data_IF_663725312964
#
_entry.id   IF_663725312964
#
_cell.length_a   1.000
_cell.length_b   1.000
_cell.length_c   1.000
_cell.angle_alpha   90.00
_cell.angle_beta   90.00
_cell.angle_gamma   90.00
#
_symmetry.space_group_name_H-M   'P 1'
#
loop_
_entity.id
_entity.type
_entity.pdbx_description
1 polymer ?
#
# COMPACT_ATOMS: atom_id res chain seq x y z
N UNK A 1 -1.51 5.09 3.37
CA UNK A 1 -0.51 6.01 3.51
C UNK A 1 0.89 5.67 3.23
N UNK A 2 1.39 6.27 2.77
CA UNK A 2 3.17 6.43 2.48
C UNK A 2 3.74 7.73 3.84
N UNK A 3 5.44 7.10 3.54
CA UNK A 3 5.95 7.24 4.84
C UNK A 3 7.11 8.69 3.84
N UNK A 4 7.06 9.04 3.11
CA UNK A 4 7.60 9.71 2.30
C UNK A 4 6.87 11.37 1.74
N UNK A 5 7.68 12.19 1.87
CA UNK A 5 6.86 13.57 1.89
C UNK A 5 5.88 13.93 0.10
N UNK A 6 6.32 12.62 -0.52
CA UNK A 6 5.42 12.79 -1.63
C UNK A 6 4.05 12.35 -1.96
N UNK A 7 3.72 13.69 -2.58
CA UNK A 7 2.07 13.59 -2.86
C UNK A 7 1.37 12.57 -3.36
N UNK A 8 2.27 11.60 -4.46
CA UNK A 8 1.93 11.14 -5.31
C UNK A 8 0.99 9.73 -5.19
N UNK A 9 1.44 9.24 -3.76
CA UNK A 9 0.46 8.24 -3.16
C UNK A 9 -0.70 8.44 -1.77
N UNK A 10 -0.93 9.79 -2.06
CA UNK A 10 -1.87 10.28 -1.02
C UNK A 10 -3.26 9.66 -1.95
N UNK A 11 -4.17 9.17 -1.26
CA UNK A 11 -5.10 8.63 -1.55
C UNK A 11 -5.03 7.21 -2.85
N UNK A 12 -3.90 6.59 -2.73
CA UNK A 12 -3.71 5.23 -3.51
C UNK A 12 -4.38 4.59 -2.85
N UNK A 13 -5.39 3.69 -3.79
CA UNK A 13 -6.12 2.59 -3.38
C UNK A 13 -5.63 1.65 -4.57
N UNK A 14 -6.32 0.20 -3.80
CA UNK A 14 -5.89 -0.91 -4.56
C UNK A 14 -6.97 -1.80 -4.65
N UNK A 15 -7.22 -2.49 -6.02
CA UNK A 15 -8.42 -3.40 -6.32
C UNK A 15 -7.93 -4.47 -6.36
N UNK A 16 -8.77 -5.86 -6.04
CA UNK A 16 -7.75 -6.68 -6.47
C UNK A 16 -9.11 -7.58 -7.41
N UNK A 17 -7.97 -8.03 -8.68
CA UNK A 17 -8.70 -8.39 -10.10
C UNK A 17 -8.64 -9.88 -10.12
N UNK A 18 -7.75 -10.12 -9.87
CA UNK A 18 -7.61 -12.01 -9.87
C UNK A 18 -6.47 -12.46 -8.31
N UNK A 19 -6.85 -13.91 -7.84
CA UNK A 19 -6.12 -14.45 -7.14
C UNK A 19 -6.30 -16.10 -7.64
N UNK A 20 -4.92 -16.39 -7.65
CA UNK A 20 -4.95 -17.70 -8.13
C UNK A 20 -4.12 -18.57 -6.53
N UNK A 21 -4.92 -19.23 -6.08
CA UNK A 21 -4.95 -19.25 -4.07
C UNK A 21 -3.95 -20.57 -4.68
N UNK A 22 -3.62 -21.75 -5.39
CA UNK A 22 -3.03 -22.63 -5.64
C UNK A 22 -1.61 -22.22 -5.93
N UNK A 23 -1.60 -21.14 -6.80
CA UNK A 23 0.50 -20.59 -6.68
C UNK A 23 0.78 -19.23 -5.85
N UNK A 24 -0.89 -18.78 -5.39
CA UNK A 24 -0.54 -17.59 -4.33
C UNK A 24 -0.34 -16.39 -5.10
N UNK A 25 -0.47 -16.30 -5.86
CA UNK A 25 -0.27 -15.50 -6.86
C UNK A 25 -1.31 -14.70 -7.05
N UNK A 26 -1.68 -12.82 -7.23
CA UNK A 26 -2.50 -12.08 -6.90
C UNK A 26 -2.24 -10.75 -7.92
N UNK A 27 -3.51 -10.26 -8.55
CA UNK A 27 -3.21 -9.33 -9.47
C UNK A 27 -4.09 -8.06 -9.11
N UNK A 28 -3.50 -7.13 -8.99
CA UNK A 28 -4.15 -5.54 -8.16
C UNK A 28 -4.20 -5.18 -9.24
N UNK A 29 -5.25 -3.65 -9.37
CA UNK A 29 -4.86 -2.56 -10.03
C UNK A 29 -4.63 -1.63 -8.74
N UNK A 30 -3.64 -0.61 -8.54
CA UNK A 30 -3.35 0.76 -8.06
C UNK A 30 -4.37 1.47 -8.56
N UNK A 31 -5.01 2.40 -8.05
CA UNK A 31 -5.28 3.79 -8.75
C UNK A 31 -4.67 5.12 -7.54
N UNK A 32 -3.67 5.47 -8.20
CA UNK A 32 -2.76 6.49 -8.03
C UNK A 32 -3.69 7.58 -8.14
N UNK A 33 -3.26 8.69 -7.38
CA UNK A 33 -4.26 9.58 -7.90
C UNK A 33 -5.04 10.24 -7.68
N UNK A 34 -6.11 11.26 -8.35
CA UNK A 34 -7.76 11.47 -8.19
C UNK A 34 -7.73 12.91 -7.44
N UNK A 35 -7.13 13.17 -6.36
CA UNK A 35 -7.21 14.65 -5.86
C UNK A 35 -8.17 15.71 -7.34
N UNK A 36 -8.52 17.16 -7.45
CA UNK A 36 -9.07 17.92 -8.18
C UNK A 36 -7.82 18.55 -9.47
N UNK A 37 -6.84 17.77 -9.19
CA UNK A 37 -5.63 18.56 -9.95
C UNK A 37 -4.92 17.54 -10.75
N UNK A 38 -4.81 15.96 -10.44
CA UNK A 38 -4.47 15.51 -10.49
C UNK A 38 -4.71 13.80 -11.64
N UNK A 39 -4.89 13.94 -12.39
CA UNK A 39 -5.47 12.69 -13.23
C UNK A 39 -5.04 11.01 -12.49
N UNK A 40 -6.25 10.54 -12.71
CA UNK A 40 -6.66 9.41 -11.87
C UNK A 40 -5.62 7.93 -12.62
N UNK A 41 -4.78 7.22 -12.12
CA UNK A 41 -3.71 6.63 -13.12
C UNK A 41 -4.25 5.41 -12.62
N UNK A 42 -4.44 4.30 -13.33
CA UNK A 42 -4.41 3.06 -13.13
C UNK A 42 -3.34 2.43 -13.58
N UNK A 43 -2.59 1.60 -12.56
CA UNK A 43 -1.21 0.78 -12.19
C UNK A 43 -1.34 -0.81 -12.11
N UNK A 44 -1.05 -1.59 -12.81
CA UNK A 44 -1.05 -2.81 -12.48
C UNK A 44 -0.31 -3.42 -11.94
N UNK A 45 -1.10 -4.35 -10.98
CA UNK A 45 0.32 -4.69 -9.79
C UNK A 45 0.63 -6.27 -9.56
N UNK A 46 1.48 -6.86 -10.20
CA UNK A 46 1.45 -8.15 -10.17
C UNK A 46 2.28 -8.72 -8.40
N UNK A 47 1.86 -10.00 -7.58
CA UNK A 47 2.48 -10.34 -6.82
C UNK A 47 2.92 -11.40 -6.70
N UNK A 48 3.50 -12.02 -6.26
CA UNK A 48 3.89 -13.56 -5.94
C UNK A 48 4.44 -13.98 -4.50
N UNK A 49 4.47 -14.70 -4.11
CA UNK A 49 5.45 -15.30 -2.70
C UNK A 49 7.03 -15.03 -3.23
N UNK A 50 7.73 -14.09 -2.02
CA UNK A 50 8.68 -14.12 -2.12
C UNK A 50 9.79 -15.35 -2.14
N UNK A 51 11.07 -15.21 -1.92
CA UNK A 51 11.89 -16.57 -1.78
C UNK A 51 11.70 -16.86 -0.12
N UNK A 52 11.59 -15.98 0.65
CA UNK A 52 11.97 -15.84 2.13
C UNK A 52 10.65 -15.46 2.70
N UNK A 53 10.28 -16.03 4.01
CA UNK A 53 8.71 -16.24 4.58
C UNK A 53 8.45 -14.57 5.17
N UNK A 54 7.67 -13.80 4.44
CA UNK A 54 7.47 -12.36 4.88
C UNK A 54 7.82 -11.92 3.83
N UNK A 55 8.32 -12.10 2.30
CA UNK A 55 8.47 -10.95 1.32
C UNK A 55 7.45 -11.59 0.59
N UNK A 56 7.47 -10.72 -0.65
CA UNK A 56 6.70 -11.14 -2.15
C UNK A 56 7.59 -10.56 -3.34
N UNK A 57 7.47 -10.87 -4.56
CA UNK A 57 7.75 -10.54 -5.40
C UNK A 57 6.55 -9.67 -6.15
N UNK A 58 6.85 -8.38 -6.96
CA UNK A 58 6.57 -8.22 -7.23
C UNK A 58 6.79 -7.24 -8.83
N UNK A 59 5.47 -7.29 -9.67
CA UNK A 59 5.81 -6.14 -10.72
C UNK A 59 4.65 -5.08 -11.38
N UNK A 60 5.64 -4.05 -11.41
CA UNK A 60 4.36 -2.58 -11.32
C UNK A 60 4.38 -2.21 -12.55
N UNK A 61 3.16 -1.86 -13.06
CA UNK A 61 3.30 -1.20 -14.19
C UNK A 61 3.68 -2.19 -15.66
N UNK A 62 4.60 -1.36 -16.33
CA UNK A 62 5.44 -2.10 -17.41
C UNK A 62 6.86 -1.89 -16.97
N UNK A 63 7.13 -1.75 -15.61
CA UNK A 63 8.84 -2.24 -15.36
C UNK A 63 8.83 -3.60 -15.40
N UNK A 64 10.15 -4.24 -16.26
CA UNK A 64 10.33 -5.47 -16.23
C UNK A 64 10.99 -6.08 -14.86
N UNK A 65 11.58 -5.27 -14.48
CA UNK A 65 12.28 -5.58 -12.94
C UNK A 65 11.38 -6.22 -11.94
N UNK A 66 11.71 -7.53 -11.42
CA UNK A 66 10.92 -7.84 -10.39
C UNK A 66 11.19 -7.06 -8.87
N UNK A 67 10.43 -6.39 -8.39
CA UNK A 67 11.16 -5.91 -7.14
C UNK A 67 10.27 -6.74 -5.90
N UNK A 68 10.69 -6.45 -4.54
CA UNK A 68 11.14 -7.18 -3.42
C UNK A 68 10.09 -6.51 -2.93
N UNK A 69 9.15 -7.16 -2.32
CA UNK A 69 8.32 -6.10 -1.18
C UNK A 69 8.50 -7.03 0.53
N UNK A 70 8.41 -6.23 1.31
CA UNK A 70 8.37 -6.80 3.00
C UNK A 70 7.12 -6.55 3.78
N UNK A 71 6.76 -7.49 4.17
CA UNK A 71 5.50 -7.94 5.16
C UNK A 71 6.14 -7.59 6.47
N UNK A 72 5.67 -6.42 7.36
CA UNK A 72 6.32 -6.25 8.60
C UNK A 72 4.78 -6.82 9.51
N UNK A 73 3.86 -6.32 9.23
CA UNK A 73 2.77 -6.26 9.99
C UNK A 73 1.59 -6.80 9.06
N UNK A 74 1.30 -7.59 9.84
CA UNK A 74 -0.04 -7.86 9.05
C UNK A 74 -1.02 -8.50 10.56
N UNK A 75 -1.99 -7.53 10.67
CA UNK A 75 -3.00 -7.36 11.36
C UNK A 75 -4.52 -7.66 11.07
N UNK A 76 -5.43 -8.00 11.75
CA UNK A 76 -6.96 -8.61 10.68
C UNK A 76 -7.44 -7.10 10.39
N UNK A 77 -6.90 -5.80 10.32
CA UNK A 77 -7.86 -4.64 9.93
C UNK A 77 -6.48 -3.97 8.65
N UNK A 78 -5.63 -4.24 8.89
CA UNK A 78 -4.31 -3.64 8.28
C UNK A 78 -3.11 -4.48 7.97
N UNK A 79 -2.49 -3.57 7.35
CA UNK A 79 -1.02 -4.46 6.83
C UNK A 79 -0.26 -3.15 6.24
N UNK A 80 0.83 -3.67 7.33
CA UNK A 80 2.50 -2.78 6.84
C UNK A 80 3.50 -3.53 6.00
N UNK A 81 3.64 -3.09 5.26
CA UNK A 81 4.68 -3.14 4.22
C UNK A 81 5.52 -2.07 3.45
N UNK A 82 6.63 -2.79 3.19
CA UNK A 82 8.08 -2.69 2.21
C UNK A 82 7.79 -2.42 1.28
N UNK A 83 7.93 -1.57 0.40
CA UNK A 83 7.73 -1.70 -1.22
C UNK A 83 8.75 -0.72 -1.89
N UNK A 84 9.72 -1.81 -2.89
CA UNK A 84 10.91 -0.95 -3.79
C UNK A 84 10.07 -0.27 -4.90
N UNK A 85 9.74 0.56 -4.74
CA UNK A 85 9.16 1.35 -5.90
C UNK A 85 9.05 2.84 -6.42
N UNK A 86 9.68 3.51 -7.39
CA UNK A 86 11.01 4.61 -7.30
C UNK A 86 11.54 5.02 -6.07
N UNK A 87 11.49 4.30 -4.85
CA UNK A 87 12.71 4.62 -3.55
C UNK A 87 11.55 3.77 -2.56
N UNK A 88 12.41 4.02 -1.71
CA UNK A 88 11.92 3.00 -0.71
C UNK A 88 10.10 3.67 0.16
N UNK A 89 9.70 2.41 -0.11
CA UNK A 89 7.76 2.79 0.19
C UNK A 89 7.39 1.65 1.02
N UNK A 90 7.47 2.77 2.34
CA UNK A 90 6.86 2.22 3.60
C UNK A 90 5.04 2.63 3.55
N UNK A 91 4.22 1.47 3.49
CA UNK A 91 2.57 2.09 3.50
C UNK A 91 2.00 1.17 4.71
N UNK A 92 1.30 1.99 5.27
CA UNK A 92 -0.32 1.50 5.76
C UNK A 92 -0.99 0.87 4.18
N UNK A 93 -1.65 -0.26 4.58
CA UNK A 93 -3.06 -0.57 4.10
C UNK A 93 -4.35 -0.88 4.78
N UNK A 94 -5.49 -0.74 4.71
CA UNK A 94 -6.74 -0.41 5.70
C UNK A 94 -7.82 -1.28 4.64
N UNK A 95 -8.47 -1.63 5.05
CA UNK A 95 -9.90 -2.09 4.26
C UNK A 95 -10.61 -0.74 4.29
N UNK A 96 -11.14 -0.57 2.68
CA UNK A 96 -11.62 0.62 2.44
C UNK A 96 -12.64 1.21 3.28
N UNK A 97 -13.73 0.55 4.18
CA UNK A 97 -14.52 0.82 4.92
C UNK A 97 -13.96 1.31 6.42
N UNK A 98 -12.53 1.28 6.84
CA UNK A 98 -11.76 1.92 7.39
C UNK A 98 -11.08 3.04 6.98
N UNK A 99 -11.16 3.59 5.82
CA UNK A 99 -10.65 5.06 5.57
C UNK A 99 -10.47 6.30 6.57
N UNK A 100 -11.31 6.28 6.86
CA UNK A 100 -11.83 7.50 7.99
C UNK A 100 -12.01 7.31 9.59
N UNK A 101 -11.53 5.71 9.68
CA UNK A 101 -11.15 5.58 11.25
C UNK A 101 -10.57 4.43 11.14
N UNK A 102 -9.46 4.29 10.78
CA UNK A 102 -8.28 3.79 10.95
C UNK A 102 -8.19 3.03 12.62
N UNK A 103 -7.70 1.84 12.85
CA UNK A 103 -7.70 1.30 14.09
C UNK A 103 -6.47 2.53 14.55
N UNK A 104 -6.27 2.37 15.52
CA UNK A 104 -5.04 3.29 16.27
C UNK A 104 -3.53 1.99 16.50
N UNK A 105 -4.02 1.10 16.50
CA UNK A 105 -2.82 -0.12 16.86
C UNK A 105 -2.03 0.08 15.23
N UNK A 106 -2.94 0.29 13.78
CA UNK A 106 -1.97 0.31 12.87
C UNK A 106 -1.85 1.35 12.63
N UNK A 107 -2.15 2.83 12.99
CA UNK A 107 -1.44 3.77 13.32
C UNK A 107 0.15 3.58 14.14
N UNK A 108 0.27 3.13 15.27
CA UNK A 108 1.19 2.47 16.50
C UNK A 108 2.03 1.56 15.25
N UNK A 109 1.90 0.59 14.67
CA UNK A 109 2.60 -0.31 13.82
C UNK A 109 3.08 0.52 13.11
N UNK A 110 2.11 1.32 12.28
CA UNK A 110 3.02 1.87 11.15
C UNK A 110 4.38 3.19 11.24
N UNK A 111 3.75 3.70 12.30
CA UNK A 111 4.68 4.80 13.13
C UNK A 111 6.33 4.14 13.53
N UNK A 112 6.13 2.67 14.19
CA UNK A 112 7.08 2.12 15.10
C UNK A 112 7.61 1.46 13.98
N UNK A 113 7.02 0.99 12.79
CA UNK A 113 7.85 0.12 11.78
C UNK A 113 8.54 1.06 10.54
N UNK A 114 8.00 2.18 10.15
CA UNK A 114 8.60 3.03 9.18
C UNK A 114 8.76 4.05 9.85
N UNK A 115 8.92 4.51 10.80
CA UNK A 115 9.71 5.94 11.60
C UNK A 115 9.54 7.17 11.23
N UNK A 116 7.70 7.04 10.63
CA UNK A 116 6.90 8.58 10.51
C UNK A 116 6.59 9.04 11.54
N UNK A 117 6.15 9.80 11.89
CA UNK A 117 5.45 11.20 12.85
C UNK A 117 3.81 11.49 12.01
N UNK A 118 3.36 10.74 12.39
CA UNK A 118 2.18 11.29 11.91
C UNK A 118 1.41 11.93 12.74
N UNK A 119 0.65 12.82 12.09
CA UNK A 119 -0.21 14.03 13.36
C UNK A 119 -1.45 12.87 13.34
N UNK A 120 -1.65 12.94 14.84
CA UNK A 120 -3.08 11.99 15.43
C UNK A 120 -4.16 12.68 14.85
N UNK A 121 -4.53 13.90 14.62
CA UNK A 121 -5.67 14.62 13.56
C UNK A 121 -5.96 14.50 12.53
N UNK A 122 -4.78 14.13 11.83
CA UNK A 122 -4.85 13.25 10.36
C UNK A 122 -5.57 11.95 10.41
N UNK A 123 -6.89 12.16 10.88
CA UNK A 123 -7.75 10.35 10.68
C UNK A 123 -8.45 10.70 9.74
N UNK A 124 -8.74 11.87 8.39
CA UNK A 124 -9.28 11.79 7.18
C UNK A 124 -7.92 12.15 6.39
N UNK A 125 -7.50 10.78 5.77
CA UNK A 125 -6.20 10.65 4.98
C UNK A 125 -6.76 10.50 3.26
N UNK A 126 -7.75 10.57 2.86
CA UNK A 126 -8.25 11.11 1.62
C UNK A 126 -8.97 12.26 1.85
N UNK A 127 -9.40 13.08 1.57
CA UNK A 127 -10.84 14.16 1.94
C UNK A 127 -11.74 13.32 0.89
N UNK A 128 -13.33 13.60 1.69
CA UNK A 128 -14.03 13.14 0.14
C UNK A 128 -14.11 13.81 -0.51
N UNK A 129 -15.21 13.15 -2.16
CA UNK A 129 -15.10 13.77 -3.49
C UNK A 129 -16.05 14.99 -3.26
#
# INVERSE_FOLDING_TARGET
MDSDNDTIFECLTSNRTHIDYETKKATFVWTVGGTRNVPKQEVPFFVSPGSTPGTMDMLIGDDPDVKEGIFYYFGQDCIVMDLEYRGHLCILWTARYLMHHVPPECIDQFVDTCGVDVDPRRRDLCPDD
#
